data_IF_649673189596
#
_entry.id   IF_649673189596
#
_cell.length_a   1.000
_cell.length_b   1.000
_cell.length_c   1.000
_cell.angle_alpha   90.00
_cell.angle_beta   90.00
_cell.angle_gamma   90.00
#
_symmetry.space_group_name_H-M   'P 1'
#
loop_
_entity.id
_entity.type
_entity.pdbx_description
1 polymer ?
#
# COMPACT_ATOMS: atom_id res chain seq x y z
N UNK A 1 52.85 37.21 24.95
CA UNK A 1 52.64 36.35 23.53
C UNK A 1 51.43 37.14 22.68
N UNK A 2 51.88 37.61 21.23
CA UNK A 2 51.14 38.30 20.37
C UNK A 2 49.79 37.74 20.11
N UNK A 3 48.53 39.32 20.48
CA UNK A 3 47.14 38.39 20.37
C UNK A 3 46.84 38.04 18.75
N UNK A 4 47.91 38.60 18.23
CA UNK A 4 47.21 38.71 16.65
C UNK A 4 47.85 37.26 15.58
N UNK A 5 48.43 36.46 16.68
CA UNK A 5 48.78 34.79 16.64
C UNK A 5 47.78 33.95 16.21
N UNK A 6 46.66 34.64 17.52
CA UNK A 6 45.44 33.24 17.76
C UNK A 6 44.52 33.58 16.68
N UNK A 7 44.40 34.94 15.69
CA UNK A 7 42.99 35.71 14.98
C UNK A 7 42.87 34.69 14.23
N UNK A 8 44.09 34.19 13.52
CA UNK A 8 44.07 33.08 12.45
C UNK A 8 43.40 32.11 12.53
N UNK A 9 43.63 31.32 13.78
CA UNK A 9 43.14 29.75 13.72
C UNK A 9 41.70 30.24 14.09
N UNK A 10 41.70 31.09 14.74
CA UNK A 10 40.17 31.10 15.29
C UNK A 10 39.48 31.88 14.24
N UNK A 11 39.59 32.23 13.24
CA UNK A 11 39.31 33.01 11.97
C UNK A 11 38.62 31.40 11.19
N UNK A 12 39.80 30.74 11.17
CA UNK A 12 39.64 29.29 10.13
C UNK A 12 38.57 28.44 11.13
N UNK A 13 38.57 28.45 12.21
CA UNK A 13 37.53 27.86 12.63
C UNK A 13 35.92 28.20 12.69
N UNK A 14 35.96 29.42 12.46
CA UNK A 14 34.54 29.87 11.83
C UNK A 14 34.27 29.16 10.45
N UNK A 15 35.19 29.06 9.43
CA UNK A 15 34.73 28.20 8.16
C UNK A 15 34.56 26.86 8.46
N UNK A 16 34.41 26.45 9.38
CA UNK A 16 34.24 24.84 9.57
C UNK A 16 33.04 24.60 8.80
N UNK A 17 32.72 23.67 7.87
CA UNK A 17 31.16 23.68 7.79
C UNK A 17 30.68 23.32 8.24
N UNK A 18 29.96 23.88 9.15
CA UNK A 18 28.23 22.84 9.93
C UNK A 18 27.80 21.98 9.03
N UNK A 19 27.73 20.86 10.10
CA UNK A 19 26.81 19.66 9.64
C UNK A 19 25.43 20.31 9.77
N UNK A 20 25.27 20.06 8.23
CA UNK A 20 24.04 20.38 7.88
C UNK A 20 23.43 19.15 8.39
N UNK A 21 22.44 19.15 9.68
CA UNK A 21 21.88 18.28 10.45
C UNK A 21 20.20 18.30 9.10
N UNK A 22 20.28 16.84 8.63
CA UNK A 22 19.31 16.48 7.71
C UNK A 22 17.86 17.30 8.74
N UNK A 23 17.13 17.79 7.45
CA UNK A 23 15.88 18.56 8.17
C UNK A 23 14.98 17.12 8.27
N UNK A 24 14.16 17.42 9.69
CA UNK A 24 13.03 16.60 10.01
C UNK A 24 11.90 16.82 8.44
N UNK A 25 11.45 15.81 7.72
CA UNK A 25 10.06 15.81 6.20
C UNK A 25 9.06 15.58 6.87
N UNK A 26 7.82 16.17 6.69
CA UNK A 26 6.49 15.85 7.09
C UNK A 26 5.90 15.12 5.20
N UNK A 27 5.44 14.06 5.32
CA UNK A 27 5.27 12.92 4.20
C UNK A 27 3.66 12.89 4.28
N UNK A 28 2.92 13.35 3.63
CA UNK A 28 1.77 12.68 3.53
C UNK A 28 1.39 12.08 2.10
N UNK A 29 0.96 10.77 2.47
CA UNK A 29 0.62 9.76 1.34
C UNK A 29 -0.35 9.52 0.46
N UNK A 30 -1.01 10.82 0.40
CA UNK A 30 -2.39 11.06 -0.37
C UNK A 30 -1.98 10.80 -1.79
N UNK A 31 -1.11 10.48 -2.36
CA UNK A 31 -0.01 10.52 -3.65
C UNK A 31 -0.24 9.16 -3.76
N UNK A 32 0.08 8.16 -2.62
CA UNK A 32 0.15 6.89 -3.28
C UNK A 32 -1.36 6.50 -3.19
N UNK A 33 -1.62 6.15 -4.84
CA UNK A 33 -3.06 5.73 -5.46
C UNK A 33 -3.38 4.40 -4.42
N UNK A 34 -3.51 4.15 -3.13
CA UNK A 34 -3.61 3.02 -2.79
C UNK A 34 -5.41 3.08 -2.80
N UNK A 35 -6.44 1.83 -2.29
CA UNK A 35 -7.86 1.80 -1.73
C UNK A 35 -7.73 2.49 -0.83
N UNK A 36 -8.89 3.74 -0.83
CA UNK A 36 -9.26 4.40 0.23
C UNK A 36 -9.79 3.49 1.68
N UNK A 37 -9.23 3.55 2.64
CA UNK A 37 -8.79 2.73 4.15
C UNK A 37 -7.88 1.91 4.42
N UNK A 38 -6.89 1.35 2.78
CA UNK A 38 -5.78 0.65 2.61
C UNK A 38 -4.98 1.06 3.61
N UNK A 39 -4.75 0.05 4.86
CA UNK A 39 -3.66 0.47 6.14
C UNK A 39 -2.42 -0.10 4.95
N UNK A 40 -1.10 0.30 5.57
CA UNK A 40 0.32 0.12 5.37
C UNK A 40 1.46 -0.03 6.20
N UNK A 41 2.14 -0.83 6.94
CA UNK A 41 3.57 -0.83 7.69
C UNK A 41 4.23 0.08 7.04
N UNK A 42 5.10 1.19 7.53
CA UNK A 42 6.02 1.99 7.52
C UNK A 42 7.51 1.45 8.59
N UNK A 43 7.98 1.13 7.87
CA UNK A 43 9.31 0.86 8.67
C UNK A 43 10.93 1.75 7.98
N UNK A 44 11.37 1.72 8.87
CA UNK A 44 12.69 2.74 8.79
C UNK A 44 13.89 1.84 9.10
N UNK A 45 14.71 1.76 7.63
CA UNK A 45 16.35 0.74 7.17
C UNK A 45 17.12 1.55 7.80
N UNK A 46 18.01 0.42 8.71
CA UNK A 46 18.96 0.64 9.71
C UNK A 46 20.11 -0.67 9.22
N UNK A 47 21.69 -0.05 9.89
CA UNK A 47 22.15 -0.67 9.60
C UNK A 47 22.38 -1.95 9.46
N UNK A 48 21.13 -2.32 11.10
CA UNK A 48 21.44 -3.78 11.57
C UNK A 48 19.88 -4.10 10.92
N UNK A 49 19.03 -3.72 10.32
CA UNK A 49 17.87 -4.30 9.24
C UNK A 49 16.55 -3.25 9.13
N UNK A 50 15.17 -3.60 9.61
CA UNK A 50 14.31 -2.75 9.53
C UNK A 50 13.76 -2.52 10.71
N UNK A 51 13.65 -1.46 11.21
CA UNK A 51 13.17 -0.94 12.55
C UNK A 51 11.51 -0.28 12.08
N UNK A 52 10.33 -0.83 12.79
CA UNK A 52 8.92 -0.74 12.23
C UNK A 52 8.72 0.55 13.29
N UNK A 53 8.05 1.13 12.40
CA UNK A 53 7.64 2.66 12.79
C UNK A 53 5.70 2.48 13.39
N UNK A 54 5.35 2.56 12.53
CA UNK A 54 3.83 1.93 12.66
C UNK A 54 2.83 1.63 11.43
N UNK A 55 1.63 1.61 11.49
CA UNK A 55 0.19 1.41 10.45
C UNK A 55 -0.04 3.05 10.01
N UNK A 56 0.01 3.05 9.14
CA UNK A 56 -0.57 4.55 8.56
C UNK A 56 -1.31 4.11 7.44
N UNK A 57 -2.40 5.10 7.25
CA UNK A 57 -3.07 5.26 5.75
C UNK A 57 -2.57 6.18 5.27
N UNK A 58 -3.59 6.51 3.69
CA UNK A 58 -3.28 7.41 2.96
C UNK A 58 -3.37 9.20 3.15
N UNK A 59 -4.40 9.25 4.29
CA UNK A 59 -4.50 10.59 5.09
C UNK A 59 -3.69 10.74 6.21
N UNK A 60 -2.81 9.81 6.54
CA UNK A 60 -1.98 10.24 7.78
C UNK A 60 -0.70 11.25 6.99
N UNK A 61 -0.45 11.88 8.14
CA UNK A 61 1.16 12.36 7.87
C UNK A 61 2.16 11.98 8.87
N UNK A 62 2.91 11.59 8.21
CA UNK A 62 4.45 11.38 8.97
C UNK A 62 5.72 12.47 8.81
N UNK A 63 6.41 12.65 10.20
CA UNK A 63 7.22 13.18 10.61
C UNK A 63 8.31 12.30 9.47
N UNK A 64 8.90 12.31 9.41
CA UNK A 64 9.91 11.60 8.40
C UNK A 64 12.13 12.19 9.01
N UNK A 65 12.70 11.50 9.16
CA UNK A 65 14.09 12.09 9.36
C UNK A 65 14.67 11.86 7.90
N UNK A 66 15.73 13.08 7.34
CA UNK A 66 15.72 12.65 6.03
C UNK A 66 17.20 12.17 5.71
N UNK A 67 17.56 11.66 6.96
CA UNK A 67 19.17 11.01 6.98
C UNK A 67 18.69 9.50 7.38
N UNK A 68 17.56 8.47 6.60
CA UNK A 68 16.87 7.53 7.11
C UNK A 68 16.23 7.05 5.87
N UNK A 69 16.51 5.97 5.55
CA UNK A 69 15.63 5.53 4.24
C UNK A 69 14.40 4.52 5.14
N UNK A 70 13.39 4.82 4.11
CA UNK A 70 12.13 3.78 4.71
C UNK A 70 11.17 3.17 3.57
N UNK A 71 10.93 1.90 3.94
CA UNK A 71 9.95 0.57 3.28
C UNK A 71 8.65 0.49 3.97
N UNK A 72 7.61 1.02 2.42
CA UNK A 72 6.64 0.32 2.73
C UNK A 72 5.88 -0.75 2.39
N UNK A 73 5.49 -1.11 3.88
CA UNK A 73 5.33 -2.57 3.44
C UNK A 73 3.64 -2.66 3.22
N UNK A 74 3.09 -2.96 2.24
CA UNK A 74 1.26 -3.50 1.90
C UNK A 74 1.80 -4.54 2.20
N UNK A 75 0.12 -4.34 3.45
CA UNK A 75 -0.05 -6.11 3.62
C UNK A 75 -1.68 -5.93 2.65
N UNK A 76 -1.94 -7.21 1.97
CA UNK A 76 -3.45 -7.32 1.55
C UNK A 76 -4.40 -6.85 2.23
N UNK A 77 -5.34 -6.20 1.93
CA UNK A 77 -6.46 -5.83 2.74
C UNK A 77 -7.31 -7.18 3.26
N UNK A 78 -8.23 -6.85 3.93
CA UNK A 78 -9.47 -8.39 3.35
C UNK A 78 -9.80 -8.29 2.77
N UNK A 79 -9.96 -9.62 1.38
CA UNK A 79 -10.56 -9.71 0.51
C UNK A 79 -11.46 -9.36 0.92
N UNK A 80 -12.16 -8.75 0.82
CA UNK A 80 -14.18 -8.78 0.11
C UNK A 80 -14.22 -9.50 -1.00
N UNK A 81 -15.16 -10.28 -0.67
CA UNK A 81 -15.79 -10.87 -1.74
C UNK A 81 -16.89 -10.73 -2.58
N UNK A 82 -17.99 -9.74 -1.60
CA UNK A 82 -19.30 -9.08 -1.60
C UNK A 82 -19.52 -8.02 -1.20
N UNK A 83 -18.34 -6.99 -1.04
CA UNK A 83 -18.64 -5.34 -1.20
C UNK A 83 -19.10 -5.06 -2.39
N UNK A 84 -18.26 -5.38 -3.39
CA UNK A 84 -18.12 -4.77 -4.55
C UNK A 84 -18.56 -6.37 -5.30
N UNK A 85 -19.80 -6.78 -6.16
CA UNK A 85 -19.70 -8.30 -6.55
C UNK A 85 -19.50 -7.67 -8.28
N UNK A 86 -19.74 -6.91 -8.52
CA UNK A 86 -19.40 -7.16 -9.82
C UNK A 86 -17.64 -6.53 -10.43
N UNK A 87 -17.02 -6.00 -9.40
CA UNK A 87 -15.38 -5.91 -9.05
C UNK A 87 -14.63 -6.25 -8.80
N UNK A 88 -15.58 -7.79 -8.10
CA UNK A 88 -14.79 -8.65 -7.50
C UNK A 88 -15.02 -10.13 -8.87
N UNK A 89 -15.68 -9.90 -9.62
CA UNK A 89 -16.13 -11.52 -10.68
C UNK A 89 -14.55 -11.59 -10.90
N UNK A 90 -13.71 -10.76 -11.38
CA UNK A 90 -12.36 -11.00 -11.73
C UNK A 90 -11.77 -11.87 -10.35
N UNK A 91 -11.48 -11.46 -9.62
CA UNK A 91 -11.40 -12.65 -8.27
C UNK A 91 -11.68 -13.54 -8.25
N UNK A 92 -13.22 -13.36 -8.37
CA UNK A 92 -13.53 -14.93 -8.03
C UNK A 92 -13.55 -15.95 -9.74
N UNK A 93 -13.06 -15.19 -10.56
CA UNK A 93 -13.10 -16.16 -12.09
C UNK A 93 -11.69 -16.76 -11.57
N UNK A 94 -10.82 -15.30 -11.68
CA UNK A 94 -9.31 -16.22 -11.68
C UNK A 94 -8.85 -17.19 -10.44
N UNK A 95 -9.48 -16.84 -8.93
CA UNK A 95 -9.00 -17.90 -7.80
C UNK A 95 -10.42 -18.89 -7.76
N UNK A 96 -11.20 -18.94 -8.26
CA UNK A 96 -12.04 -19.96 -8.44
C UNK A 96 -11.29 -21.84 -8.95
N UNK A 97 -11.31 -22.69 -8.40
CA UNK A 97 -11.01 -24.51 -8.82
C UNK A 97 -11.65 -24.44 -10.14
N UNK A 98 -10.48 -24.84 -11.06
CA UNK A 98 -11.45 -24.85 -12.39
C UNK A 98 -12.69 -25.69 -12.88
N UNK A 99 -12.50 -26.56 -11.87
CA UNK A 99 -14.06 -27.33 -11.85
C UNK A 99 -15.14 -26.73 -11.61
N UNK A 100 -15.21 -25.28 -10.84
CA UNK A 100 -16.47 -24.96 -10.61
C UNK A 100 -16.64 -23.67 -11.82
N UNK A 101 -15.43 -22.98 -12.39
CA UNK A 101 -15.48 -22.89 -13.74
C UNK A 101 -16.71 -23.52 -14.64
N UNK A 102 -16.28 -24.76 -14.65
CA UNK A 102 -16.62 -25.78 -15.70
C UNK A 102 -18.31 -26.01 -15.31
N UNK A 103 -18.06 -25.97 -14.36
CA UNK A 103 -19.83 -26.39 -13.47
C UNK A 103 -20.97 -25.18 -13.64
N UNK A 104 -20.21 -23.69 -13.43
CA UNK A 104 -21.00 -22.44 -13.45
C UNK A 104 -21.46 -22.87 -15.33
N UNK A 105 -20.42 -23.08 -16.12
CA UNK A 105 -20.32 -22.92 -17.39
C UNK A 105 -21.54 -24.00 -18.25
N UNK A 106 -21.11 -25.00 -17.48
CA UNK A 106 -22.24 -26.57 -17.43
C UNK A 106 -23.64 -25.66 -17.09
N UNK A 107 -24.29 -24.87 -16.24
CA UNK A 107 -25.07 -24.41 -15.98
C UNK A 107 -25.39 -23.46 -16.53
N UNK A 108 -24.78 -22.31 -17.34
CA UNK A 108 -25.25 -21.67 -17.75
C UNK A 108 -25.84 -22.13 -19.45
N UNK A 109 -25.28 -22.79 -19.89
CA UNK A 109 -25.65 -23.56 -21.39
C UNK A 109 -26.54 -24.84 -21.13
N UNK A 110 -27.00 -25.48 -19.89
CA UNK A 110 -27.38 -26.64 -20.26
C UNK A 110 -28.65 -26.33 -19.10
N UNK A 111 -27.92 -25.82 -18.29
CA UNK A 111 -29.11 -25.59 -16.58
C UNK A 111 -29.97 -24.48 -17.16
N UNK A 112 -29.63 -23.22 -17.55
CA UNK A 112 -30.59 -22.25 -17.78
C UNK A 112 -31.45 -22.55 -18.97
N UNK A 113 -31.36 -23.65 -20.42
CA UNK A 113 -32.19 -23.30 -21.01
C UNK A 113 -33.55 -24.48 -20.61
N UNK A 114 -32.73 -25.84 -19.87
CA UNK A 114 -33.60 -26.47 -19.28
C UNK A 114 -34.66 -25.90 -18.17
N UNK A 115 -34.21 -25.10 -17.60
CA UNK A 115 -34.82 -24.06 -16.28
C UNK A 115 -35.91 -23.44 -16.64
N UNK A 116 -34.93 -22.57 -18.26
CA UNK A 116 -36.26 -21.93 -19.06
C UNK A 116 -37.75 -22.94 -19.87
N UNK A 117 -37.33 -23.96 -20.35
CA UNK A 117 -38.17 -24.74 -21.34
C UNK A 117 -39.17 -25.46 -19.96
N UNK A 118 -38.41 -25.68 -18.60
CA UNK A 118 -39.68 -26.30 -17.77
C UNK A 118 -40.33 -25.02 -16.95
N UNK A 119 -40.24 -23.87 -16.96
CA UNK A 119 -40.75 -22.78 -16.36
C UNK A 119 -41.99 -22.33 -17.95
N UNK A 120 -41.47 -22.30 -19.08
CA UNK A 120 -42.47 -21.98 -19.97
C UNK A 120 -43.21 -23.26 -19.71
N UNK A 121 -43.10 -24.57 -19.59
CA UNK A 121 -43.91 -25.68 -19.39
C UNK A 121 -45.24 -25.37 -18.15
N UNK A 122 -44.61 -25.48 -17.07
CA UNK A 122 -45.17 -24.77 -16.40
C UNK A 122 -46.65 -23.77 -16.26
N UNK A 123 -45.84 -22.74 -16.90
CA UNK A 123 -46.94 -21.15 -17.04
C UNK A 123 -47.99 -21.85 -18.49
N UNK A 124 -47.81 -22.31 -19.16
CA UNK A 124 -48.58 -23.16 -20.41
C UNK A 124 -49.31 -24.00 -20.21
N UNK A 125 -49.32 -25.07 -18.62
CA UNK A 125 -49.90 -25.76 -18.49
C UNK A 125 -51.15 -25.22 -17.14
#
# INVERSE_FOLDING_TARGET
MNPSRLFIPLLLLLFLPGSVMAADVNVTFSDLNLYPSQEFSLYQVTESGSQYLGTYNTTDTVTLNSEYEYNIVLKPGPLSWFDNPLDNFDLIWNNAPKSLNFAAFFLLIVGVPLLTVRFLWWVMT
#
